data_IF_316176476513
#
_entry.id   IF_316176476513
#
_cell.length_a   1.000
_cell.length_b   1.000
_cell.length_c   1.000
_cell.angle_alpha   90.00
_cell.angle_beta   90.00
_cell.angle_gamma   90.00
#
_symmetry.space_group_name_H-M   'P 1'
#
loop_
_entity.id
_entity.type
_entity.pdbx_description
1 polymer ?
#
# COMPACT_ATOMS: atom_id res chain seq x y z
N UNK A 1 9.06 12.30 -13.05
CA UNK A 1 9.36 10.75 -11.89
C UNK A 1 8.46 10.62 -10.47
N UNK A 2 8.25 12.26 -10.20
CA UNK A 2 7.33 12.14 -8.34
C UNK A 2 5.72 11.45 -9.03
N UNK A 3 5.36 12.21 -9.82
CA UNK A 3 3.79 11.73 -10.84
C UNK A 3 3.82 10.23 -10.80
N UNK A 4 4.60 9.84 -11.72
CA UNK A 4 4.53 8.80 -11.99
C UNK A 4 4.86 7.44 -10.56
N UNK A 5 5.62 7.75 -9.99
CA UNK A 5 5.96 6.89 -8.45
C UNK A 5 4.54 6.79 -7.42
N UNK A 6 4.07 8.25 -7.57
CA UNK A 6 2.24 8.65 -6.55
C UNK A 6 1.34 8.25 -7.44
N UNK A 7 1.22 8.39 -8.63
CA UNK A 7 0.34 7.14 -9.41
C UNK A 7 0.23 5.77 -8.97
N UNK A 8 1.68 5.01 -9.22
CA UNK A 8 2.06 3.78 -9.04
C UNK A 8 1.44 3.52 -7.24
N UNK A 9 1.73 3.99 -6.61
CA UNK A 9 1.32 4.26 -4.82
C UNK A 9 -0.10 4.00 -4.88
N UNK A 10 -0.63 4.77 -5.55
CA UNK A 10 -2.13 4.89 -5.71
C UNK A 10 -2.73 3.68 -6.18
N UNK A 11 -2.26 2.77 -7.25
CA UNK A 11 -3.34 1.95 -7.94
C UNK A 11 -2.45 1.00 -7.70
N UNK A 12 -1.26 0.84 -6.61
CA UNK A 12 -1.07 -0.76 -5.94
C UNK A 12 -1.64 -0.81 -4.35
N UNK A 13 -2.14 0.71 -4.23
CA UNK A 13 -2.84 0.59 -2.75
C UNK A 13 -4.40 0.43 -2.94
N UNK A 14 -4.90 0.17 -3.82
CA UNK A 14 -6.30 -0.13 -4.65
C UNK A 14 -6.09 -1.27 -5.02
N UNK A 15 -5.08 -1.87 -5.43
CA UNK A 15 -5.03 -3.22 -6.18
C UNK A 15 -5.47 -4.04 -4.56
N UNK A 16 -4.51 -3.90 -3.86
CA UNK A 16 -4.09 -4.48 -2.57
C UNK A 16 -5.43 -4.30 -1.86
N UNK A 17 -6.11 -3.23 -1.66
CA UNK A 17 -7.50 -2.90 -0.67
C UNK A 17 -8.38 -3.77 -1.48
N UNK A 18 -8.66 -4.05 -2.96
CA UNK A 18 -9.59 -4.82 -3.36
C UNK A 18 -9.28 -6.35 -3.24
N UNK A 19 -7.79 -6.92 -2.75
CA UNK A 19 -8.06 -8.41 -2.95
C UNK A 19 -8.08 -8.49 -1.37
N UNK A 20 -7.47 -7.52 -0.07
CA UNK A 20 -7.71 -7.57 0.99
C UNK A 20 -9.85 -7.80 0.90
N UNK A 21 -10.34 -6.87 0.45
CA UNK A 21 -11.68 -7.37 0.42
C UNK A 21 -12.25 -8.50 -0.13
N UNK A 22 -11.96 -8.92 -0.96
CA UNK A 22 -12.55 -10.28 -1.84
C UNK A 22 -11.65 -11.25 -1.33
N UNK A 23 -10.36 -11.26 -0.74
CA UNK A 23 -10.20 -12.12 0.24
C UNK A 23 -10.81 -12.59 1.71
N UNK A 24 -11.81 -11.77 2.36
CA UNK A 24 -12.67 -11.70 3.39
C UNK A 24 -13.66 -12.64 2.50
N UNK A 25 -14.27 -12.60 1.82
CA UNK A 25 -15.54 -13.09 1.19
C UNK A 25 -15.40 -14.35 0.58
N UNK A 26 -13.92 -14.74 0.08
CA UNK A 26 -13.52 -16.33 -0.19
C UNK A 26 -13.59 -17.16 1.08
N UNK A 27 -14.01 -18.00 1.30
CA UNK A 27 -13.64 -19.07 2.54
C UNK A 27 -13.16 -20.22 1.77
N UNK A 28 -11.86 -20.17 1.52
CA UNK A 28 -11.04 -20.91 1.04
C UNK A 28 -9.89 -21.09 2.47
N UNK A 29 -10.35 -22.12 3.25
CA UNK A 29 -9.35 -22.24 4.20
C UNK A 29 -7.78 -21.64 4.89
N UNK A 30 -7.18 -22.00 5.20
CA UNK A 30 -6.15 -21.29 6.34
C UNK A 30 -5.07 -20.87 5.65
N UNK A 31 -5.25 -21.20 4.27
CA UNK A 31 -4.09 -20.70 3.02
C UNK A 31 -4.38 -19.27 2.72
N UNK A 32 -6.29 -18.42 2.97
CA UNK A 32 -6.47 -17.32 2.73
C UNK A 32 -6.46 -16.89 3.81
N UNK A 33 -6.20 -17.40 5.11
CA UNK A 33 -6.09 -16.38 6.51
C UNK A 33 -5.00 -16.22 6.42
N UNK A 34 -3.74 -17.04 6.47
CA UNK A 34 -2.43 -16.35 6.24
C UNK A 34 -1.91 -15.64 4.96
N UNK A 35 -2.30 -15.82 3.98
CA UNK A 35 -2.70 -15.02 2.74
C UNK A 35 -3.28 -13.35 2.86
N UNK A 36 -4.34 -13.43 3.60
CA UNK A 36 -4.68 -12.11 4.29
C UNK A 36 -3.56 -11.05 5.01
N UNK A 37 -2.83 -11.83 6.09
CA UNK A 37 -1.94 -11.32 6.79
C UNK A 37 -0.91 -10.71 5.92
N UNK A 38 0.08 -11.06 4.67
CA UNK A 38 0.62 -10.87 4.02
C UNK A 38 -0.10 -9.48 2.99
N UNK A 39 -1.53 -9.91 2.40
CA UNK A 39 -1.72 -8.63 1.73
C UNK A 39 -2.10 -7.37 2.61
N UNK A 40 -2.05 -7.30 4.36
CA UNK A 40 -2.47 -6.34 4.75
C UNK A 40 -0.69 -6.27 5.70
N UNK A 41 0.39 -6.58 5.73
CA UNK A 41 1.66 -6.07 5.90
C UNK A 41 2.12 -5.18 4.85
N UNK A 42 1.86 -5.79 3.51
CA UNK A 42 2.02 -5.24 2.49
C UNK A 42 1.46 -3.65 1.79
N UNK A 43 0.10 -3.80 2.45
CA UNK A 43 -0.56 -2.52 2.19
C UNK A 43 -0.39 -1.75 3.06
N UNK A 44 0.00 -1.51 4.21
CA UNK A 44 0.44 -1.00 5.35
C UNK A 44 1.65 -0.25 4.73
N UNK A 45 2.72 -1.27 4.35
CA UNK A 45 4.03 -1.15 3.69
C UNK A 45 3.77 0.09 3.10
N UNK A 46 3.12 0.07 1.68
CA UNK A 46 2.81 0.85 0.93
C UNK A 46 2.18 2.09 1.37
N UNK A 47 1.54 2.22 2.44
CA UNK A 47 1.02 3.84 2.98
C UNK A 47 2.50 3.89 3.70
N UNK A 48 3.04 3.37 4.59
CA UNK A 48 3.99 3.98 5.22
C UNK A 48 5.45 4.50 4.14
N UNK A 49 5.30 3.66 3.49
CA UNK A 49 6.58 4.55 1.75
C UNK A 49 6.08 5.33 1.47
N UNK A 50 4.81 5.59 0.90
CA UNK A 50 3.87 6.86 0.41
C UNK A 50 4.26 8.33 1.43
N UNK A 51 3.82 7.67 2.98
CA UNK A 51 3.95 9.02 3.93
C UNK A 51 5.50 9.70 3.99
N UNK A 52 6.77 8.80 4.43
CA UNK A 52 7.57 8.88 4.13
C UNK A 52 8.23 9.53 2.93
N UNK A 53 7.53 9.59 1.78
CA UNK A 53 8.22 10.49 0.59
C UNK A 53 7.51 11.45 0.57
N UNK A 54 6.03 11.82 1.32
CA UNK A 54 5.66 12.98 1.43
C UNK A 54 6.66 13.49 2.32
N UNK A 55 7.31 13.26 3.58
CA UNK A 55 7.78 13.91 4.74
C UNK A 55 9.22 14.22 4.16
N UNK A 56 9.53 14.03 3.44
CA UNK A 56 10.92 13.36 2.71
C UNK A 56 10.50 14.82 1.67
N UNK A 57 9.78 14.98 1.09
CA UNK A 57 9.55 16.05 0.30
C UNK A 57 9.47 17.45 0.63
N UNK A 58 8.83 17.39 1.87
CA UNK A 58 8.30 18.31 2.44
C UNK A 58 9.65 19.33 3.22
N UNK A 59 10.42 18.31 3.74
CA UNK A 59 11.38 18.42 4.29
C UNK A 59 12.61 19.06 3.54
N UNK A 60 13.00 18.16 1.78
CA UNK A 60 13.77 19.18 1.16
C UNK A 60 13.34 20.55 1.14
N UNK A 61 12.00 21.01 0.75
CA UNK A 61 11.38 22.47 0.11
C UNK A 61 11.36 23.02 1.44
N UNK A 62 11.20 22.77 2.88
CA UNK A 62 11.93 23.98 3.50
C UNK A 62 13.24 24.72 4.13
N UNK A 63 14.46 23.83 3.09
CA UNK A 63 15.31 23.75 3.28
C UNK A 63 16.19 24.82 2.12
N UNK A 64 15.62 24.99 1.23
CA UNK A 64 15.85 26.12 -0.03
C UNK A 64 15.51 27.02 0.00
#
# INVERSE_FOLDING_TARGET
MKKIVDDAFVALGMIFLVLIVASYFTEIGDFVYNGRTYLLVLFIAIIIGRYLRLIVSAKRHSKG
#
